data_IF_541125349907
#
_entry.id   IF_541125349907
#
_cell.length_a   1.000
_cell.length_b   1.000
_cell.length_c   1.000
_cell.angle_alpha   90.00
_cell.angle_beta   90.00
_cell.angle_gamma   90.00
#
_symmetry.space_group_name_H-M   'P 1'
#
loop_
_entity.id
_entity.type
_entity.pdbx_description
1 polymer ?
#
# COMPACT_ATOMS: atom_id res chain seq x y z
N UNK A 1 18.43 -58.08 -53.99
CA UNK A 1 18.27 -56.89 -53.21
C UNK A 1 17.07 -57.01 -52.31
N UNK A 2 17.47 -56.38 -51.47
CA UNK A 2 16.23 -55.92 -50.56
C UNK A 2 15.63 -57.21 -49.41
N UNK A 3 15.88 -56.99 -47.72
CA UNK A 3 15.48 -57.59 -46.79
C UNK A 3 13.99 -57.15 -46.00
N UNK A 4 13.32 -58.35 -45.98
CA UNK A 4 13.27 -58.87 -44.55
C UNK A 4 11.97 -57.73 -43.89
N UNK A 5 11.49 -58.56 -42.86
CA UNK A 5 9.79 -58.36 -42.18
C UNK A 5 10.45 -57.50 -40.94
N UNK A 6 9.76 -56.94 -40.44
CA UNK A 6 9.08 -56.29 -39.12
C UNK A 6 8.96 -56.88 -37.79
N UNK A 7 9.14 -56.05 -36.45
CA UNK A 7 8.58 -56.26 -35.41
C UNK A 7 9.65 -56.52 -34.43
N UNK A 8 10.03 -55.70 -33.73
CA UNK A 8 9.79 -55.59 -32.16
C UNK A 8 9.21 -54.27 -31.30
N UNK A 9 8.46 -54.38 -30.35
CA UNK A 9 7.87 -52.95 -30.27
C UNK A 9 8.39 -53.52 -28.23
N UNK A 10 9.19 -52.51 -27.86
CA UNK A 10 8.65 -52.39 -26.15
C UNK A 10 9.95 -50.73 -25.63
N UNK A 11 9.74 -50.13 -24.83
CA UNK A 11 8.85 -49.79 -24.32
C UNK A 11 9.11 -48.60 -23.58
N UNK A 12 8.43 -47.02 -23.86
CA UNK A 12 9.32 -45.97 -22.95
C UNK A 12 7.94 -46.00 -22.00
N UNK A 13 8.46 -46.76 -20.51
CA UNK A 13 7.91 -46.20 -18.88
C UNK A 13 7.90 -44.66 -18.88
N UNK A 14 6.68 -43.68 -19.17
CA UNK A 14 6.71 -42.18 -18.86
C UNK A 14 6.46 -42.52 -17.51
N UNK A 15 7.30 -42.53 -16.21
CA UNK A 15 7.05 -41.96 -15.55
C UNK A 15 6.59 -40.48 -14.99
N UNK A 16 5.40 -40.10 -15.33
CA UNK A 16 4.79 -39.02 -14.74
C UNK A 16 4.45 -39.09 -13.31
N UNK A 17 5.85 -38.13 -12.58
CA UNK A 17 5.77 -38.12 -11.32
C UNK A 17 4.28 -37.05 -11.20
N UNK A 18 3.23 -36.94 -10.50
CA UNK A 18 2.25 -36.56 -10.03
C UNK A 18 3.10 -35.80 -8.50
N UNK A 19 3.81 -35.13 -8.81
CA UNK A 19 4.01 -34.15 -7.38
C UNK A 19 3.03 -33.59 -7.09
N UNK A 20 2.02 -33.82 -6.04
CA UNK A 20 1.11 -32.60 -5.45
C UNK A 20 2.01 -32.34 -4.43
N UNK A 21 2.33 -30.96 -5.10
CA UNK A 21 2.79 -29.61 -4.59
C UNK A 21 1.54 -28.82 -3.79
N UNK A 22 1.67 -29.04 -2.27
CA UNK A 22 0.72 -27.80 -2.05
C UNK A 22 0.25 -27.35 -2.30
N UNK A 23 -0.87 -26.82 -2.34
CA UNK A 23 -1.77 -25.77 -3.09
C UNK A 23 -1.53 -24.63 -2.54
N UNK A 24 -0.30 -23.46 -2.75
CA UNK A 24 0.01 -21.95 -2.31
C UNK A 24 -1.51 -21.90 -1.58
N UNK A 25 -1.30 -21.72 -0.23
CA UNK A 25 -2.85 -21.30 0.50
C UNK A 25 -2.92 -19.86 -0.55
N UNK A 26 -4.05 -19.54 -0.82
CA UNK A 26 -4.51 -18.02 -1.99
C UNK A 26 -5.13 -17.34 -0.91
N UNK A 27 -4.64 -16.34 -0.87
CA UNK A 27 -5.58 -14.87 0.23
C UNK A 27 -6.04 -14.75 -0.51
N UNK A 28 -7.52 -14.70 0.59
CA UNK A 28 -9.05 -14.78 0.24
C UNK A 28 -9.04 -12.76 0.74
N UNK A 29 -9.18 -12.05 -0.11
CA UNK A 29 -9.43 -10.14 0.18
C UNK A 29 -11.19 -10.23 1.02
N UNK A 30 -10.07 -9.33 2.16
CA UNK A 30 -10.81 -8.65 3.27
C UNK A 30 -11.10 -7.52 3.75
N UNK A 31 -12.29 -6.74 3.83
CA UNK A 31 -12.42 -5.36 4.54
C UNK A 31 -13.04 -5.14 5.15
N UNK A 32 -12.24 -4.55 6.20
CA UNK A 32 -12.71 -4.03 7.20
C UNK A 32 -12.05 -2.41 7.61
N UNK A 33 -13.10 -1.43 7.45
CA UNK A 33 -12.87 0.12 7.78
C UNK A 33 -13.63 0.76 8.71
N UNK A 34 -13.50 0.92 9.99
CA UNK A 34 -14.03 1.39 10.96
C UNK A 34 -14.41 2.84 10.55
N UNK A 35 -15.25 3.16 11.42
CA UNK A 35 -16.40 3.95 10.85
C UNK A 35 -15.98 5.39 10.90
N UNK A 36 -14.87 5.94 11.66
CA UNK A 36 -14.01 7.08 11.83
C UNK A 36 -13.29 7.35 10.52
N UNK A 37 -12.51 6.08 9.49
CA UNK A 37 -11.79 6.21 8.64
C UNK A 37 -11.95 6.02 7.11
N UNK A 38 -13.50 5.30 6.95
CA UNK A 38 -14.26 5.47 6.01
C UNK A 38 -14.62 6.44 5.34
N UNK A 39 -14.74 7.86 5.12
CA UNK A 39 -14.42 9.12 4.25
C UNK A 39 -12.81 9.00 4.05
N UNK A 40 -11.87 9.13 4.50
CA UNK A 40 -10.84 9.18 4.14
C UNK A 40 -10.12 7.93 3.23
N UNK A 41 -10.35 7.04 3.58
CA UNK A 41 -10.36 5.66 2.37
C UNK A 41 -10.90 5.88 1.54
N UNK A 42 -12.54 6.60 1.24
CA UNK A 42 -12.77 6.69 -0.05
C UNK A 42 -12.39 8.06 -0.68
N UNK A 43 -11.96 9.14 0.08
CA UNK A 43 -11.45 10.00 -0.64
C UNK A 43 -10.01 9.45 -1.29
N UNK A 44 -9.48 8.65 -0.74
CA UNK A 44 -7.97 8.02 -1.24
C UNK A 44 -8.43 7.27 -2.48
N UNK A 45 -9.09 6.75 -2.87
CA UNK A 45 -9.89 6.24 -4.18
C UNK A 45 -10.37 7.27 -5.12
N UNK A 46 -11.07 8.45 -4.79
CA UNK A 46 -11.08 9.37 -5.25
C UNK A 46 -10.14 10.06 -5.92
N UNK A 47 -9.55 10.45 -5.06
CA UNK A 47 -7.95 11.22 -5.74
C UNK A 47 -7.01 10.22 -6.83
N UNK A 48 -6.84 9.32 -6.32
CA UNK A 48 -6.28 8.39 -7.30
C UNK A 48 -7.09 7.67 -8.72
N UNK A 49 -8.56 7.76 -8.99
CA UNK A 49 -9.07 8.04 -10.29
C UNK A 49 -8.68 9.25 -10.83
N UNK A 50 -8.63 10.55 -10.03
CA UNK A 50 -8.68 11.81 -10.46
C UNK A 50 -7.26 11.90 -10.93
N UNK A 51 -6.70 11.13 -10.57
CA UNK A 51 -4.79 11.39 -11.08
C UNK A 51 -4.47 9.98 -12.17
N UNK A 52 -5.77 9.61 -12.75
CA UNK A 52 -5.37 8.06 -13.53
C UNK A 52 -5.14 7.26 -13.27
N UNK A 53 -5.16 6.88 -11.72
CA UNK A 53 -4.35 5.69 -11.29
C UNK A 53 -5.71 4.85 -10.39
N UNK A 54 -6.97 4.85 -10.89
CA UNK A 54 -8.06 4.60 -10.32
C UNK A 54 -7.50 3.23 -9.92
N UNK A 55 -8.11 2.71 -8.38
CA UNK A 55 -8.05 1.39 -7.66
C UNK A 55 -9.01 1.21 -7.07
N UNK A 56 -9.62 0.81 -6.35
CA UNK A 56 -10.32 -0.10 -5.37
C UNK A 56 -9.72 -0.82 -4.04
N UNK A 57 -9.97 -0.78 -2.97
CA UNK A 57 -9.92 -0.74 -1.38
C UNK A 57 -11.06 -1.57 -1.18
N UNK A 58 -10.86 -3.03 -1.63
CA UNK A 58 -11.02 -4.12 -1.03
C UNK A 58 -10.44 -5.52 -0.39
N UNK A 59 -9.23 -4.89 0.09
CA UNK A 59 -8.54 -6.09 1.28
C UNK A 59 -7.38 -4.38 1.42
N UNK A 60 -8.30 -4.66 2.92
CA UNK A 60 -7.58 -3.54 3.88
C UNK A 60 -8.31 -4.13 5.79
N UNK A 61 -7.52 -3.75 6.59
CA UNK A 61 -8.17 -3.26 7.85
C UNK A 61 -7.76 -2.03 8.35
N UNK A 62 -8.75 -1.58 8.77
CA UNK A 62 -8.26 -0.06 9.04
C UNK A 62 -9.13 0.43 10.42
N UNK A 63 -8.31 0.17 11.63
CA UNK A 63 -9.21 0.15 13.22
C UNK A 63 -8.22 1.17 14.00
N UNK A 64 -8.32 1.09 15.54
CA UNK A 64 -7.96 1.68 16.26
C UNK A 64 -7.21 0.95 17.41
N UNK A 65 -6.24 1.26 17.43
CA UNK A 65 -5.42 -0.35 18.37
C UNK A 65 -4.03 0.32 19.14
N UNK A 66 -3.16 -0.24 19.60
CA UNK A 66 -1.77 0.24 20.21
C UNK A 66 -1.20 -0.15 18.89
N UNK A 67 -0.11 1.10 18.60
CA UNK A 67 1.06 1.17 18.14
C UNK A 67 2.49 0.58 18.68
N UNK A 68 3.25 -0.10 18.33
CA UNK A 68 4.53 -0.11 18.88
C UNK A 68 5.13 0.65 19.83
N UNK A 69 4.87 2.21 19.51
CA UNK A 69 5.27 3.23 20.14
C UNK A 69 4.42 3.98 20.61
N UNK A 70 4.34 4.55 21.93
CA UNK A 70 3.26 5.11 22.12
C UNK A 70 2.79 6.92 21.12
N UNK A 71 3.79 7.30 21.32
CA UNK A 71 3.92 8.83 20.22
C UNK A 71 4.00 8.38 18.34
N UNK A 72 3.86 6.98 17.96
CA UNK A 72 3.60 6.58 16.60
C UNK A 72 1.96 7.06 16.40
N UNK A 73 1.45 7.47 15.19
CA UNK A 73 0.21 8.09 15.00
C UNK A 73 -0.63 7.12 14.28
N UNK A 74 -0.07 6.14 13.44
CA UNK A 74 -0.35 5.43 12.87
C UNK A 74 0.98 3.98 12.63
N UNK A 75 0.54 2.80 12.43
CA UNK A 75 1.76 1.63 11.39
C UNK A 75 0.56 1.02 10.71
N UNK A 76 1.06 0.76 9.20
CA UNK A 76 0.97 -0.06 8.99
C UNK A 76 1.67 -1.72 8.59
N UNK A 77 0.92 -2.60 9.30
CA UNK A 77 1.14 -3.79 8.96
C UNK A 77 0.61 -4.72 7.91
N UNK A 78 1.97 -5.31 7.37
CA UNK A 78 1.79 -6.23 6.36
C UNK A 78 2.86 -7.15 6.08
N UNK A 79 1.94 -8.37 5.95
CA UNK A 79 2.75 -9.70 4.84
C UNK A 79 2.62 -10.18 3.38
N UNK A 80 3.35 -10.91 3.09
CA UNK A 80 3.03 -11.59 2.05
C UNK A 80 1.69 -13.31 2.15
N UNK A 81 0.64 -12.52 1.27
CA UNK A 81 -0.28 -13.44 1.69
C UNK A 81 -1.81 -12.80 2.61
N UNK A 82 -1.29 -12.00 3.14
CA UNK A 82 -2.15 -11.37 4.17
C UNK A 82 -2.61 -9.88 3.99
N UNK A 83 -3.90 -9.89 4.51
CA UNK A 83 -4.57 -8.72 4.14
C UNK A 83 -3.90 -7.48 5.03
N UNK A 84 -3.50 -6.33 4.79
CA UNK A 84 -2.53 -5.35 5.26
C UNK A 84 -3.94 -4.71 5.98
N UNK A 85 -2.79 -4.35 7.42
CA UNK A 85 -3.56 -3.44 8.37
C UNK A 85 -3.09 -2.32 8.93
N UNK A 86 -3.80 -1.60 8.93
CA UNK A 86 -3.81 -0.18 9.72
C UNK A 86 -4.04 0.29 10.73
N UNK A 87 -3.22 0.08 11.49
CA UNK A 87 -3.43 0.58 12.92
C UNK A 87 -3.61 1.69 13.30
N UNK A 88 -4.46 2.51 14.09
CA UNK A 88 -4.51 4.17 14.48
C UNK A 88 -4.57 4.33 15.83
N UNK A 89 -3.45 5.15 16.41
CA UNK A 89 -3.83 5.57 18.00
C UNK A 89 -4.99 5.96 18.03
N UNK A 90 -5.93 5.74 18.73
CA UNK A 90 -7.21 6.44 18.94
C UNK A 90 -6.84 8.11 19.95
N UNK A 91 -5.65 7.94 21.01
CA UNK A 91 -5.31 9.02 21.77
C UNK A 91 -4.62 10.16 20.66
N UNK A 92 -3.88 9.90 20.00
CA UNK A 92 -3.61 10.89 19.03
C UNK A 92 -4.21 11.38 18.05
N UNK A 93 -5.11 10.47 17.94
CA UNK A 93 -6.42 10.57 16.38
C UNK A 93 -7.18 11.49 16.93
N UNK A 94 -8.11 11.72 17.70
CA UNK A 94 -8.51 12.82 18.84
C UNK A 94 -8.37 14.32 18.79
N UNK A 95 -6.85 14.17 18.76
CA UNK A 95 -5.99 15.80 18.60
C UNK A 95 -6.16 15.87 17.73
N UNK A 96 -6.29 15.49 16.27
CA UNK A 96 -6.00 15.80 15.30
C UNK A 96 -7.05 16.61 14.16
N UNK A 97 -6.95 18.04 13.84
CA UNK A 97 -7.76 18.41 12.55
C UNK A 97 -7.90 17.30 11.59
N UNK A 98 -8.83 17.81 10.30
CA UNK A 98 -9.13 16.94 9.45
C UNK A 98 -8.06 16.42 8.51
N UNK A 99 -7.12 17.70 8.05
CA UNK A 99 -6.28 17.58 7.32
C UNK A 99 -5.02 16.72 7.96
N UNK A 100 -5.18 16.62 9.55
CA UNK A 100 -3.66 15.94 9.76
C UNK A 100 -4.40 14.64 10.16
N UNK A 101 -5.57 14.37 10.25
CA UNK A 101 -6.45 12.59 10.03
C UNK A 101 -6.15 12.80 8.28
N UNK A 102 -6.36 13.14 7.52
CA UNK A 102 -6.27 12.97 6.31
C UNK A 102 -5.27 12.62 5.74
N UNK A 103 -4.12 13.53 6.16
CA UNK A 103 -2.72 12.88 6.28
C UNK A 103 -1.99 11.49 6.51
N UNK A 104 -2.30 11.60 8.05
CA UNK A 104 -1.78 9.80 8.65
C UNK A 104 -2.27 9.07 7.73
N UNK A 105 -4.07 9.03 7.18
CA UNK A 105 -4.23 7.86 6.85
C UNK A 105 -3.69 7.63 5.50
N UNK A 106 -3.37 8.83 4.66
CA UNK A 106 -3.14 8.60 2.98
C UNK A 106 -1.67 8.07 3.45
N UNK A 107 -0.85 8.45 4.61
CA UNK A 107 0.18 8.13 4.68
C UNK A 107 0.46 6.44 4.66
N UNK A 108 0.03 5.92 5.57
CA UNK A 108 -0.73 4.54 6.07
C UNK A 108 -1.21 3.65 4.73
N UNK A 109 -2.10 4.40 3.93
CA UNK A 109 -2.62 3.64 2.90
C UNK A 109 -1.39 3.66 1.38
N UNK A 110 -0.53 4.54 1.98
CA UNK A 110 1.01 4.74 0.97
C UNK A 110 2.02 3.56 1.36
N UNK A 111 2.00 2.84 2.81
CA UNK A 111 2.87 2.03 3.06
C UNK A 111 1.99 0.76 2.43
N UNK A 112 0.59 0.55 2.79
CA UNK A 112 -0.53 -0.89 2.74
C UNK A 112 -0.67 -0.78 1.45
N UNK A 113 -1.06 -0.47 0.74
CA UNK A 113 -1.42 -0.46 -0.63
C UNK A 113 -0.55 -0.04 -1.91
N UNK A 114 0.28 0.76 -1.72
CA UNK A 114 1.08 1.53 -2.84
C UNK A 114 2.49 0.82 -2.02
N UNK A 115 2.61 0.44 -1.13
CA UNK A 115 4.30 -0.16 -0.93
C UNK A 115 4.94 0.63 -1.16
N UNK A 116 4.82 1.88 -0.78
CA UNK A 116 5.67 3.08 -0.53
C UNK A 116 6.54 3.26 0.77
N UNK A 117 8.25 3.28 0.95
CA UNK A 117 8.67 3.28 1.57
C UNK A 117 9.30 4.91 2.17
N UNK A 118 9.65 4.81 3.78
CA UNK A 118 9.48 6.17 3.91
C UNK A 118 10.50 6.89 3.13
N UNK A 119 10.55 8.41 2.79
CA UNK A 119 11.56 9.43 2.55
C UNK A 119 11.74 10.33 3.15
N UNK A 120 12.97 10.83 3.34
CA UNK A 120 13.41 11.67 4.15
C UNK A 120 13.84 13.07 3.96
N UNK A 121 13.19 13.21 2.16
CA UNK A 121 13.80 14.84 1.11
C UNK A 121 13.21 15.76 1.75
N UNK A 122 13.77 16.82 1.68
CA UNK A 122 12.98 18.04 1.92
C UNK A 122 12.97 18.81 1.11
N UNK A 123 12.28 20.15 0.32
CA UNK A 123 12.13 21.10 -0.32
C UNK A 123 12.13 22.33 0.73
N UNK A 124 12.36 23.42 -0.36
CA UNK A 124 11.92 24.91 0.39
C UNK A 124 10.80 24.73 0.36
N UNK A 125 9.83 25.25 1.15
CA UNK A 125 8.30 25.61 1.16
C UNK A 125 8.00 26.58 0.03
N UNK A 126 6.91 26.92 -0.12
CA UNK A 126 6.16 27.57 -1.11
C UNK A 126 7.12 29.21 -0.12
N UNK A 127 6.46 29.25 0.60
CA UNK A 127 7.21 30.43 1.47
C UNK A 127 8.90 30.94 1.41
N UNK A 128 9.84 30.47 0.62
CA UNK A 128 11.13 30.38 0.67
C UNK A 128 11.99 30.32 1.67
N UNK A 129 11.32 29.84 2.54
CA UNK A 129 12.01 29.83 4.39
C UNK A 129 11.77 29.06 4.79
N UNK A 130 10.63 28.03 4.95
CA UNK A 130 10.78 26.92 5.80
C UNK A 130 11.09 25.75 4.80
N UNK A 131 11.75 24.31 5.64
CA UNK A 131 12.21 23.52 4.88
C UNK A 131 10.60 22.92 4.86
N UNK A 132 10.28 22.25 3.84
CA UNK A 132 9.22 21.33 4.38
C UNK A 132 8.88 20.04 3.53
N UNK A 133 8.53 18.58 4.22
CA UNK A 133 8.83 17.61 3.76
C UNK A 133 8.15 17.24 1.99
N UNK A 134 9.25 16.82 1.55
CA UNK A 134 8.97 16.59 0.32
C UNK A 134 8.03 16.24 -0.31
N UNK A 135 7.63 14.52 0.65
CA UNK A 135 6.88 13.34 0.77
C UNK A 135 6.02 13.10 1.71
N UNK A 136 4.92 12.90 1.36
CA UNK A 136 3.48 12.46 2.00
C UNK A 136 4.24 11.33 3.04
N UNK A 137 5.32 10.05 2.32
CA UNK A 137 6.08 9.24 2.63
C UNK A 137 6.99 9.93 4.24
N UNK A 138 7.35 11.10 4.15
CA UNK A 138 8.21 11.67 5.75
C UNK A 138 7.72 10.33 6.90
N UNK A 139 8.96 10.25 7.23
CA UNK A 139 8.82 9.37 8.38
C UNK A 139 8.10 10.23 10.11
N UNK A 140 7.98 11.22 9.90
CA UNK A 140 7.49 12.38 10.96
C UNK A 140 5.96 12.98 10.54
N UNK A 141 5.04 12.87 11.27
CA UNK A 141 4.07 13.76 10.98
C UNK A 141 3.80 14.97 10.34
N UNK A 142 3.39 15.30 9.23
CA UNK A 142 3.42 16.45 8.43
C UNK A 142 2.07 17.69 9.11
N UNK A 143 2.33 18.94 9.67
CA UNK A 143 1.58 19.32 10.18
C UNK A 143 0.46 19.89 9.06
N UNK A 144 -0.85 19.65 9.53
CA UNK A 144 -2.20 19.36 8.52
C UNK A 144 -2.09 20.85 8.13
N UNK A 145 -1.46 21.84 8.34
CA UNK A 145 -1.32 23.25 7.56
C UNK A 145 -0.50 22.91 6.10
N UNK A 146 0.95 22.59 6.53
CA UNK A 146 1.57 22.10 5.60
C UNK A 146 0.94 21.66 4.44
N UNK A 147 0.38 19.66 4.84
CA UNK A 147 -0.28 18.83 3.70
C UNK A 147 -1.09 19.93 3.48
N UNK A 148 -2.37 20.58 3.66
CA UNK A 148 -2.53 21.09 2.73
C UNK A 148 -2.64 21.84 1.92
N UNK A 149 -1.89 22.73 2.08
CA UNK A 149 -0.47 23.89 1.16
C UNK A 149 -0.30 23.05 0.30
N UNK A 150 0.00 21.81 0.25
CA UNK A 150 1.33 21.12 -0.83
C UNK A 150 0.23 19.65 -1.31
N UNK A 151 -0.91 19.56 -0.46
CA UNK A 151 -1.56 18.39 -1.12
C UNK A 151 -1.87 18.02 -2.60
N UNK A 152 -1.87 19.05 -3.30
CA UNK A 152 -1.86 18.24 -4.67
C UNK A 152 -0.06 17.91 -4.95
N UNK A 153 0.61 18.08 -4.76
CA UNK A 153 1.83 17.60 -4.96
C UNK A 153 2.18 16.09 -4.33
N UNK A 154 1.24 16.12 -2.89
CA UNK A 154 1.64 14.78 -2.40
C UNK A 154 0.79 13.80 -2.71
N UNK A 155 -0.59 14.37 -3.59
CA UNK A 155 -1.32 13.56 -4.39
C UNK A 155 -1.03 12.77 -5.68
N UNK A 156 -0.07 13.80 -6.22
CA UNK A 156 0.91 13.29 -7.34
C UNK A 156 2.15 12.62 -7.79
N UNK A 157 2.78 12.42 -6.09
CA UNK A 157 3.32 11.26 -5.49
C UNK A 157 3.23 10.18 -5.46
N UNK A 158 1.80 10.32 -4.83
CA UNK A 158 0.75 8.78 -4.16
C UNK A 158 0.65 7.87 -5.80
N UNK A 159 -0.06 8.56 -6.76
CA UNK A 159 -0.64 7.98 -8.00
C UNK A 159 -0.11 8.38 -9.27
N UNK A 160 0.87 9.60 -9.80
CA UNK A 160 1.50 8.99 -10.79
C UNK A 160 2.24 8.43 -11.29
N UNK A 161 2.37 7.66 -12.61
CA UNK A 161 3.25 6.97 -12.94
C UNK A 161 4.15 6.95 -12.94
N UNK A 162 4.62 8.52 -13.40
CA UNK A 162 6.57 9.25 -13.25
C UNK A 162 6.45 9.22 -12.59
N UNK A 163 6.51 9.39 -11.34
CA UNK A 163 6.66 9.26 -9.65
C UNK A 163 6.86 8.17 -8.93
N UNK A 164 5.98 7.12 -9.57
CA UNK A 164 5.89 5.75 -9.10
C UNK A 164 7.65 4.82 -9.10
N UNK A 165 8.18 5.57 -9.20
CA UNK A 165 9.89 4.40 -9.09
C UNK A 165 10.72 5.91 -9.03
N UNK A 166 10.20 7.13 -8.53
CA UNK A 166 11.56 7.97 -8.70
C UNK A 166 12.36 7.89 -7.21
N UNK A 167 11.97 7.42 -6.43
CA UNK A 167 12.01 7.36 -4.99
C UNK A 167 12.15 6.15 -4.50
#
# INVERSE_FOLDING_TARGET
>A
MNRLYRLSLSGLVAMSAWGCAPKEKQHESFLQVDAPFVDFVSNFEQVAAQESSPMVVNDLVVVFGSTPTLNETGVCEWAENETPRIIINQSIWNTLNDYDRQEVIFHELGHCLLRRVHQTSEIVGYNGASQVPESVMYPYRIPGSIYRDNMAHYNDELFLKAKRNQF
#
